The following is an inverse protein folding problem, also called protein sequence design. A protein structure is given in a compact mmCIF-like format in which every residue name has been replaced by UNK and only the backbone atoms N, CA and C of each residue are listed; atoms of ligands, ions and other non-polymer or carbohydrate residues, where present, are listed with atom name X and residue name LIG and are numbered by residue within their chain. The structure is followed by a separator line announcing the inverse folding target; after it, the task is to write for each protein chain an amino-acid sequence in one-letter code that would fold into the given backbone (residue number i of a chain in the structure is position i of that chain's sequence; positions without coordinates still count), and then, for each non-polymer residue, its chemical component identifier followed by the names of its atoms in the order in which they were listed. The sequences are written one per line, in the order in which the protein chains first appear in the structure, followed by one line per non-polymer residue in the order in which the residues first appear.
data_IF_992366962302
#
_entry.id   IF_992366962302
#
_cell.length_a   1.000
_cell.length_b   1.000
_cell.length_c   1.000
_cell.angle_alpha   90.00
_cell.angle_beta   90.00
_cell.angle_gamma   90.00
#
_symmetry.space_group_name_H-M   'P 1'
#
loop_
_entity.id
_entity.type
_entity.pdbx_description
1 polymer ?
#
# COMPACT_ATOMS: atom_id res chain seq x y z
N UNK A 1 12.37 22.23 8.52
CA UNK A 1 11.56 20.51 8.42
C UNK A 1 11.76 20.47 10.07
N UNK A 2 11.15 19.98 10.88
CA UNK A 2 11.56 19.57 12.19
C UNK A 2 11.47 18.08 12.36
N UNK A 3 11.01 17.52 11.73
CA UNK A 3 10.95 15.64 12.01
C UNK A 3 11.26 14.77 10.83
N UNK A 4 10.97 13.80 10.89
CA UNK A 4 11.79 12.52 10.38
C UNK A 4 10.23 12.30 9.10
N UNK A 5 10.51 11.85 7.37
CA UNK A 5 8.82 11.66 6.65
C UNK A 5 9.74 10.07 6.09
N UNK A 6 8.85 9.02 6.16
CA UNK A 6 9.21 7.63 5.74
C UNK A 6 8.10 7.13 5.01
N UNK A 7 8.42 7.01 4.22
CA UNK A 7 7.09 6.09 3.09
C UNK A 7 7.85 4.74 3.20
N UNK A 8 6.38 3.86 3.17
CA UNK A 8 6.69 2.56 3.47
C UNK A 8 5.59 2.05 1.87
N UNK A 9 6.72 1.25 1.49
CA UNK A 9 5.74 0.56 0.58
C UNK A 9 5.86 -1.24 0.08
N UNK A 10 4.84 -1.54 0.88
CA UNK A 10 4.28 -2.97 1.48
C UNK A 10 4.20 -4.01 -0.33
N UNK A 11 5.12 -4.63 -0.73
CA UNK A 11 5.27 -5.75 -1.91
C UNK A 11 4.76 -7.30 -1.19
N UNK A 12 4.41 -7.96 -1.98
CA UNK A 12 4.67 -9.25 -1.70
C UNK A 12 5.55 -10.21 -1.36
N UNK A 13 7.03 -10.01 -1.52
CA UNK A 13 8.20 -10.10 -1.14
C UNK A 13 9.18 -9.70 -0.16
N UNK A 14 9.01 -8.29 -0.42
CA UNK A 14 9.85 -6.88 0.47
C UNK A 14 8.85 -5.63 0.99
N UNK A 15 8.41 -5.32 1.98
CA UNK A 15 8.64 -4.36 1.99
C UNK A 15 9.66 -3.09 2.32
N UNK A 16 9.11 -2.37 1.60
CA UNK A 16 10.62 -1.51 1.19
C UNK A 16 10.34 -0.01 2.01
N UNK A 17 11.34 0.69 2.48
CA UNK A 17 11.34 2.11 2.95
C UNK A 17 12.23 3.09 2.26
N UNK A 18 11.86 4.49 2.89
CA UNK A 18 12.42 5.96 2.45
C UNK A 18 12.20 6.74 3.71
N UNK A 19 13.48 6.98 4.46
CA UNK A 19 13.18 8.25 5.44
C UNK A 19 14.04 9.32 4.56
N UNK A 20 13.30 10.89 4.72
CA UNK A 20 14.11 11.72 4.59
C UNK A 20 14.19 12.56 6.40
N UNK A 21 15.31 12.60 6.38
CA UNK A 21 15.63 13.13 7.75
C UNK A 21 16.11 14.12 8.28
N UNK A 22 15.72 15.13 9.25
CA UNK A 22 15.24 16.49 9.61
C UNK A 22 16.18 17.33 8.51
N UNK A 23 17.73 16.64 8.82
CA UNK A 23 18.63 17.57 8.04
C UNK A 23 18.75 17.60 6.49
N UNK A 24 17.53 16.69 5.82
CA UNK A 24 17.70 16.41 4.43
C UNK A 24 18.43 14.98 3.81
N UNK A 25 18.86 14.56 4.69
CA UNK A 25 19.27 12.81 4.30
C UNK A 25 18.58 11.79 3.95
N UNK A 26 18.64 11.28 2.83
CA UNK A 26 18.03 10.28 2.40
C UNK A 26 18.75 8.85 3.20
N UNK A 27 17.23 7.72 3.81
CA UNK A 27 17.95 6.25 3.98
C UNK A 27 17.23 5.83 3.23
N UNK A 28 17.40 4.72 2.99
CA UNK A 28 16.81 3.17 2.20
C UNK A 28 16.98 1.93 3.54
N UNK A 29 15.59 1.55 3.31
CA UNK A 29 15.65 0.22 3.89
C UNK A 29 14.81 -1.19 3.46
N UNK A 30 14.94 -2.04 3.80
CA UNK A 30 14.05 -2.86 3.06
C UNK A 30 14.15 -4.32 3.96
N UNK A 31 12.72 -5.27 4.27
CA UNK A 31 12.70 -5.85 4.86
C UNK A 31 12.10 -6.87 4.29
N UNK A 32 11.87 -8.24 4.47
CA UNK A 32 11.04 -9.45 4.36
C UNK A 32 9.69 -8.82 4.24
N UNK A 33 8.70 -9.16 3.54
CA UNK A 33 7.21 -8.97 3.95
C UNK A 33 6.46 -10.09 4.40
N UNK A 34 5.97 -10.12 5.79
CA UNK A 34 5.24 -10.68 6.52
C UNK A 34 4.02 -11.43 5.91
N UNK A 35 3.99 -12.23 4.91
CA UNK A 35 2.32 -12.82 4.47
C UNK A 35 1.47 -12.90 5.16
N UNK A 36 1.39 -12.98 6.33
CA UNK A 36 0.21 -13.52 7.30
C UNK A 36 -0.05 -12.40 8.41
N UNK A 37 1.41 -11.76 8.58
CA UNK A 37 0.58 -10.14 8.86
C UNK A 37 1.77 -8.75 8.61
N UNK A 38 0.72 -8.35 7.15
CA UNK A 38 2.07 -7.10 6.76
C UNK A 38 2.74 -6.46 7.84
N UNK A 39 1.63 -6.07 8.75
CA UNK A 39 2.18 -4.68 9.79
C UNK A 39 3.40 -5.55 10.53
N UNK A 40 3.78 -6.88 10.86
CA UNK A 40 5.10 -7.02 11.70
C UNK A 40 6.40 -6.80 10.45
N UNK A 41 6.21 -6.87 9.06
CA UNK A 41 7.10 -6.52 8.28
C UNK A 41 7.51 -5.11 8.46
N UNK A 42 6.37 -4.17 8.00
CA UNK A 42 6.66 -2.74 8.55
C UNK A 42 6.94 -2.54 9.67
N UNK A 43 6.37 -3.15 10.67
CA UNK A 43 6.95 -2.74 12.16
C UNK A 43 8.71 -2.86 12.07
N UNK A 44 9.17 -4.17 11.84
CA UNK A 44 10.31 -4.85 11.49
C UNK A 44 11.46 -3.57 10.44
N UNK A 45 10.80 -3.08 9.40
CA UNK A 45 11.54 -1.98 8.41
C UNK A 45 11.36 -1.09 9.75
N UNK A 46 10.47 -0.37 10.00
CA UNK A 46 10.80 0.71 11.03
C UNK A 46 11.52 0.91 12.48
N UNK A 47 11.57 -0.40 12.77
CA UNK A 47 12.81 -0.69 13.76
C UNK A 47 14.25 -0.69 13.30
N UNK A 48 14.54 -1.40 12.24
CA UNK A 48 16.17 -1.06 11.14
C UNK A 48 16.06 0.12 10.92
N UNK A 49 15.57 0.74 10.49
CA UNK A 49 15.22 2.63 10.62
C UNK A 49 15.68 3.57 11.53
N UNK A 50 15.10 2.99 12.63
CA UNK A 50 15.84 3.56 13.63
C UNK A 50 17.02 3.10 14.25
N UNK A 51 17.48 1.66 14.30
CA UNK A 51 18.32 1.42 14.71
C UNK A 51 19.57 2.39 13.63
N UNK A 52 19.35 2.44 12.52
CA UNK A 52 20.54 3.26 11.66
C UNK A 52 20.80 4.65 11.85
N UNK A 53 19.16 5.00 12.44
CA UNK A 53 19.86 6.59 13.08
C UNK A 53 20.48 6.51 14.36
N UNK A 54 20.39 5.56 15.14
CA UNK A 54 20.73 5.64 16.44
C UNK A 54 19.63 5.93 17.50
N UNK A 55 18.37 5.83 17.57
CA UNK A 55 17.35 5.96 17.86
C UNK A 55 16.43 5.03 18.49
N UNK A 56 15.61 5.09 19.08
CA UNK A 56 14.54 4.20 19.82
C UNK A 56 13.57 4.34 18.85
N UNK A 57 12.77 3.03 18.21
CA UNK A 57 11.87 2.83 17.39
C UNK A 57 10.67 4.23 18.20
N UNK A 58 10.31 4.32 19.52
CA UNK A 58 9.78 5.17 20.25
C UNK A 58 10.13 6.67 19.74
N UNK A 59 11.33 6.73 19.66
CA UNK A 59 11.66 8.45 19.28
C UNK A 59 11.58 8.36 17.57
N UNK A 60 12.13 7.92 17.36
CA UNK A 60 11.73 7.51 15.84
C UNK A 60 10.12 8.02 15.30
N UNK A 61 9.25 7.07 15.94
CA UNK A 61 7.63 7.46 15.36
C UNK A 61 7.35 8.80 16.32
N UNK A 62 7.85 9.22 17.71
CA UNK A 62 7.34 10.48 18.24
C UNK A 62 7.98 11.70 17.60
N UNK A 63 8.57 11.72 16.68
CA UNK A 63 9.46 12.66 15.60
C UNK A 63 9.36 12.59 14.87
N UNK A 64 8.08 11.77 13.82
CA UNK A 64 7.60 11.58 12.72
C UNK A 64 6.96 12.63 12.18
N UNK A 65 7.03 13.78 10.90
CA UNK A 65 6.26 14.68 10.58
C UNK A 65 4.88 14.23 9.57
N UNK A 66 5.48 12.46 8.78
CA UNK A 66 4.61 12.31 8.02
C UNK A 66 4.89 10.46 7.73
N UNK A 67 4.22 9.82 8.24
CA UNK A 67 3.99 7.98 7.51
C UNK A 67 3.31 8.39 6.40
N UNK A 68 3.75 7.75 5.17
CA UNK A 68 2.77 7.35 4.37
C UNK A 68 3.21 6.01 3.93
N UNK A 69 2.00 5.38 4.06
CA UNK A 69 1.79 3.98 3.65
C UNK A 69 1.28 3.27 2.84
N UNK A 70 1.86 3.26 1.58
CA UNK A 70 1.56 2.47 0.46
C UNK A 70 1.69 0.43 0.65
N UNK A 71 0.95 -0.32 0.05
CA UNK A 71 0.56 -1.05 -0.12
C UNK A 71 -0.03 -1.86 -1.91
N UNK A 72 0.47 -2.94 -2.23
CA UNK A 72 0.33 -3.67 -3.29
C UNK A 72 -1.25 -4.58 -2.91
N UNK A 73 -1.27 -4.69 -1.57
CA UNK A 73 -2.46 -5.71 -1.37
C UNK A 73 -4.03 -5.34 -1.98
N UNK A 74 -4.34 -4.48 -1.92
CA UNK A 74 -5.34 -4.41 -3.10
C UNK A 74 -5.17 -4.67 -4.29
N UNK A 75 -4.44 -4.24 -5.11
CA UNK A 75 -4.36 -4.87 -6.41
C UNK A 75 -4.31 -5.97 -6.38
N UNK A 76 -2.96 -6.95 -5.63
CA UNK A 76 -2.74 -8.27 -5.45
C UNK A 76 -4.49 -9.03 -5.39
N UNK A 77 -5.35 -8.65 -4.28
CA UNK A 77 -6.36 -9.29 -4.39
C UNK A 77 -7.83 -8.90 -5.50
N UNK A 78 -7.44 -7.94 -6.25
CA UNK A 78 -8.21 -7.89 -7.14
C UNK A 78 -7.91 -8.62 -8.06
N UNK A 79 -6.67 -8.93 -8.32
CA UNK A 79 -5.77 -9.61 -9.85
C UNK A 79 -6.36 -11.19 -9.41
N UNK A 80 -6.25 -11.61 -8.15
CA UNK A 80 -5.77 -12.73 -7.94
C UNK A 80 -7.50 -13.29 -7.48
N UNK A 81 -8.71 -12.56 -7.56
CA UNK A 81 -9.51 -12.61 -7.55
C UNK A 81 -9.98 -13.22 -5.42
N UNK A 82 -9.09 -12.93 -4.78
CA UNK A 82 -9.22 -13.16 -3.18
C UNK A 82 -10.16 -12.82 -2.28
N UNK A 83 -10.77 -11.93 -2.52
CA UNK A 83 -11.35 -10.82 -1.82
C UNK A 83 -12.57 -11.80 -1.25
N UNK A 84 -12.96 -10.83 -0.22
CA UNK A 84 -14.12 -11.48 0.13
C UNK A 84 -15.40 -11.21 -0.50
N UNK A 85 -15.95 -12.66 -0.55
CA UNK A 85 -17.48 -12.51 -0.84
C UNK A 85 -18.29 -11.40 -1.33
N UNK A 86 -18.88 -10.63 -2.09
CA UNK A 86 -19.84 -9.59 -1.90
C UNK A 86 -20.91 -10.09 -2.72
N UNK A 87 -22.10 -9.56 -2.22
CA UNK A 87 -23.13 -9.42 -3.10
C UNK A 87 -24.11 -7.86 -3.69
N UNK A 88 -24.29 -7.71 -4.67
CA UNK A 88 -24.50 -6.23 -4.91
C UNK A 88 -26.27 -6.22 -4.82
N UNK A 89 -26.82 -5.27 -4.42
CA UNK A 89 -28.08 -5.25 -4.48
C UNK A 89 -28.70 -4.15 -5.29
N UNK A 90 -29.66 -4.14 -6.36
CA UNK A 90 -29.73 -3.28 -7.75
C UNK A 90 -31.58 -3.28 -7.68
N UNK A 91 -32.05 -2.34 -8.30
CA UNK A 91 -33.05 -2.08 -8.38
C UNK A 91 -33.54 -2.96 -9.49
N UNK A 92 -34.98 -3.34 -9.80
CA UNK A 92 -35.54 -4.38 -10.71
C UNK A 92 -34.84 -4.17 -12.15
N UNK A 93 -34.76 -4.90 -12.82
CA UNK A 93 -34.46 -4.95 -14.11
C UNK A 93 -32.73 -4.51 -14.26
N UNK A 94 -32.18 -4.30 -12.81
CA UNK A 94 -30.68 -3.54 -13.22
C UNK A 94 -29.28 -4.36 -12.92
N UNK A 95 -29.44 -5.75 -12.99
CA UNK A 95 -28.54 -7.06 -12.81
C UNK A 95 -27.19 -6.84 -13.12
N UNK A 96 -27.28 -6.37 -14.59
CA UNK A 96 -26.40 -6.60 -15.84
C UNK A 96 -25.50 -5.45 -15.76
N UNK A 97 -26.05 -4.51 -15.22
CA UNK A 97 -25.41 -3.31 -15.13
C UNK A 97 -23.87 -3.34 -15.20
N UNK A 98 -22.87 -3.99 -14.09
CA UNK A 98 -21.22 -4.48 -14.46
C UNK A 98 -21.41 -4.72 -15.10
N UNK A 99 -21.42 -6.30 -15.81
CA UNK A 99 -21.26 -6.63 -17.02
C UNK A 99 -21.37 -6.29 -18.09
N UNK A 100 -22.44 -5.25 -18.35
CA UNK A 100 -22.35 -4.29 -19.47
C UNK A 100 -21.43 -3.32 -19.82
N UNK A 101 -20.35 -3.19 -18.54
CA UNK A 101 -19.06 -2.17 -18.40
C UNK A 101 -19.58 -1.28 -19.65
N UNK A 102 -20.53 -0.42 -18.57
CA UNK A 102 -21.31 1.22 -19.10
C UNK A 102 -20.20 2.09 -18.95
N UNK A 103 -19.04 1.92 -18.22
CA UNK A 103 -17.57 2.93 -18.05
C UNK A 103 -16.95 3.74 -19.14
N UNK A 104 -16.13 4.51 -19.02
CA UNK A 104 -15.40 4.94 -20.18
C UNK A 104 -14.50 4.33 -20.71
N UNK A 105 -15.10 3.79 -21.68
CA UNK A 105 -14.74 2.67 -22.69
C UNK A 105 -13.62 4.05 -24.09
N UNK A 106 -12.82 3.61 -24.45
CA UNK A 106 -12.11 4.81 -25.34
C UNK A 106 -13.12 4.26 -26.57
N UNK A 107 -13.78 2.97 -27.34
CA UNK A 107 -14.68 2.64 -28.18
C UNK A 107 -15.46 2.13 -27.23
N UNK A 108 -16.78 2.61 -27.08
CA UNK A 108 -18.07 1.89 -25.85
C UNK A 108 -18.42 0.91 -27.11
N UNK A 109 -18.40 0.72 -28.18
CA UNK A 109 -19.06 -0.32 -29.28
C UNK A 109 -17.95 -0.88 -29.36
N UNK A 110 -16.94 -1.21 -29.42
CA UNK A 110 -16.34 -2.65 -29.69
C UNK A 110 -15.57 -3.23 -29.16
N UNK A 111 -16.15 -4.72 -29.10
CA UNK A 111 -16.39 -6.10 -27.95
C UNK A 111 -14.93 -6.61 -28.30
N UNK A 112 -13.87 -5.91 -29.02
CA UNK A 112 -12.66 -6.23 -28.88
C UNK A 112 -11.57 -5.83 -28.17
N UNK A 113 -12.32 -4.34 -27.70
CA UNK A 113 -11.46 -3.54 -26.39
C UNK A 113 -11.84 -3.78 -25.04
N UNK A 114 -10.84 -3.92 -23.91
CA UNK A 114 -11.07 -3.93 -22.89
C UNK A 114 -12.07 -3.66 -22.20
#
# INVERSE_FOLDING_TARGET
MNGYRVGVDVGGTFTDLICVTPAGEVLLDKTPTTLEDQSVGVMNGLAQLAEHLELSLGDLCGQLDVLVHGTTTADNTMIEMDGAPVGLLVTEGHRDEIELRRVHKEEIWDPSYP
#
